data_IF_775454010233
#
_entry.id   IF_775454010233
#
_cell.length_a   1.000
_cell.length_b   1.000
_cell.length_c   1.000
_cell.angle_alpha   90.00
_cell.angle_beta   90.00
_cell.angle_gamma   90.00
#
_symmetry.space_group_name_H-M   'P 1'
#
loop_
_entity.id
_entity.type
_entity.pdbx_description
1 polymer ?
#
# COMPACT_ATOMS: atom_id res chain seq x y z
N UNK A 1 19.46 8.02 12.19
CA UNK A 1 18.71 7.35 11.07
C UNK A 1 20.59 7.06 9.86
N UNK A 2 20.97 6.53 9.26
CA UNK A 2 21.51 7.01 8.04
C UNK A 2 21.00 7.10 7.16
N UNK A 3 21.64 8.08 6.19
CA UNK A 3 21.16 8.84 5.24
C UNK A 3 20.33 7.44 4.14
N UNK A 4 18.93 8.01 3.38
CA UNK A 4 18.65 6.64 2.25
C UNK A 4 18.24 5.54 3.05
N UNK A 5 18.03 5.54 4.59
CA UNK A 5 17.30 4.21 5.29
C UNK A 5 16.29 4.28 5.61
N UNK A 6 15.50 3.76 5.10
CA UNK A 6 13.58 3.64 5.17
C UNK A 6 13.49 3.33 6.88
N UNK A 7 12.52 4.70 7.42
CA UNK A 7 12.44 4.42 8.91
C UNK A 7 10.37 4.80 8.95
N UNK A 8 10.24 4.68 10.07
CA UNK A 8 8.75 5.34 10.42
C UNK A 8 9.22 6.80 10.67
N UNK A 9 7.98 7.61 10.09
CA UNK A 9 7.61 8.79 10.26
C UNK A 9 7.14 8.80 11.87
N UNK A 10 7.83 9.61 12.72
CA UNK A 10 7.45 9.71 14.29
C UNK A 10 7.59 11.59 14.21
N UNK A 11 6.53 11.54 15.09
CA UNK A 11 6.77 12.97 15.74
C UNK A 11 6.92 13.25 17.25
N UNK A 12 7.68 14.13 17.54
CA UNK A 12 8.38 14.17 18.97
C UNK A 12 6.94 15.09 19.50
N UNK A 13 6.75 14.42 20.91
CA UNK A 13 5.44 15.18 21.34
C UNK A 13 5.81 15.73 22.90
N UNK A 14 6.74 15.23 23.32
CA UNK A 14 7.57 15.49 24.81
C UNK A 14 8.99 16.04 24.08
N UNK A 15 9.17 17.38 25.17
CA UNK A 15 8.09 17.96 26.26
C UNK A 15 7.19 18.75 26.05
N UNK A 16 6.61 19.39 24.76
CA UNK A 16 6.07 19.84 24.68
C UNK A 16 4.94 19.33 23.12
N UNK A 17 3.70 19.12 23.54
CA UNK A 17 3.12 18.85 22.39
C UNK A 17 2.31 19.58 21.01
N UNK A 18 2.94 19.01 19.99
CA UNK A 18 2.43 19.96 18.81
C UNK A 18 0.72 20.39 18.70
N UNK A 19 0.62 21.21 18.68
CA UNK A 19 -0.50 22.64 18.26
C UNK A 19 -2.25 21.72 17.65
N UNK A 20 -1.19 20.97 16.22
CA UNK A 20 -1.74 20.54 15.40
C UNK A 20 -1.99 19.36 15.55
N UNK A 21 -1.40 18.71 16.33
CA UNK A 21 -1.62 17.21 16.64
C UNK A 21 -2.94 16.48 17.10
N UNK A 22 -3.76 15.68 16.69
CA UNK A 22 -4.80 15.14 17.14
C UNK A 22 -4.87 14.73 18.29
N UNK A 23 -5.71 14.74 19.47
CA UNK A 23 -5.98 14.33 20.21
C UNK A 23 -5.62 12.55 20.64
N UNK A 24 -6.49 11.62 19.58
CA UNK A 24 -6.36 10.02 19.70
C UNK A 24 -8.19 10.39 18.54
N UNK A 25 -8.00 8.67 18.74
CA UNK A 25 -9.15 7.97 17.94
C UNK A 25 -10.14 8.20 18.55
N UNK A 26 -11.31 8.56 17.93
CA UNK A 26 -12.97 8.66 18.71
C UNK A 26 -13.04 7.58 19.14
N UNK A 27 -13.62 7.32 20.32
CA UNK A 27 -14.10 6.23 21.03
C UNK A 27 -12.98 4.35 20.99
N UNK A 28 -11.59 4.54 20.55
CA UNK A 28 -10.85 3.75 20.37
C UNK A 28 -9.60 4.20 21.37
N UNK A 29 -9.30 3.91 22.18
CA UNK A 29 -8.26 4.16 23.42
C UNK A 29 -6.81 3.39 23.02
N UNK A 30 -7.46 2.05 22.44
CA UNK A 30 -6.49 1.33 22.04
C UNK A 30 -5.70 1.72 20.54
N UNK A 31 -6.34 2.01 19.21
CA UNK A 31 -5.83 2.72 18.34
C UNK A 31 -5.56 4.03 18.87
N UNK A 32 -5.81 4.42 20.07
CA UNK A 32 -4.44 5.52 20.43
C UNK A 32 -3.29 5.51 20.70
N UNK A 33 -3.36 4.32 22.02
CA UNK A 33 -2.26 3.79 22.91
C UNK A 33 -1.22 2.93 22.12
N UNK A 34 -1.57 2.55 20.68
CA UNK A 34 -0.71 1.77 19.87
C UNK A 34 0.13 2.64 18.85
N UNK A 35 -0.72 4.44 18.54
CA UNK A 35 0.14 5.73 17.95
C UNK A 35 1.42 6.29 19.03
N UNK A 36 0.94 6.13 20.07
CA UNK A 36 1.89 6.98 21.01
C UNK A 36 2.76 6.23 21.54
N UNK A 37 4.06 5.85 21.24
CA UNK A 37 4.69 5.20 22.32
C UNK A 37 6.38 6.12 22.70
N UNK A 38 6.17 6.36 24.31
CA UNK A 38 7.24 6.95 24.81
C UNK A 38 7.20 8.31 23.93
N UNK A 39 7.82 9.30 23.86
CA UNK A 39 7.49 10.53 23.69
C UNK A 39 7.45 10.73 21.88
N UNK A 40 7.09 9.77 21.24
CA UNK A 40 6.72 9.78 20.17
C UNK A 40 5.14 9.89 20.05
N UNK A 41 4.36 10.58 18.43
CA UNK A 41 3.26 9.94 17.79
C UNK A 41 4.14 9.83 16.30
N UNK A 42 3.56 7.73 16.24
CA UNK A 42 3.97 7.57 14.95
C UNK A 42 3.07 7.54 14.08
N UNK A 43 3.16 8.20 13.03
CA UNK A 43 1.86 8.50 11.63
C UNK A 43 1.65 7.13 11.20
N UNK A 44 2.28 5.71 11.17
CA UNK A 44 2.40 4.85 10.62
C UNK A 44 2.59 5.06 8.93
N UNK A 45 3.15 6.08 8.87
CA UNK A 45 3.70 6.30 7.52
C UNK A 45 5.57 5.61 7.66
N UNK A 46 6.21 5.71 6.45
CA UNK A 46 7.56 5.31 6.30
C UNK A 46 7.71 6.26 4.95
N UNK A 47 9.25 6.39 5.08
CA UNK A 47 10.14 7.34 4.40
C UNK A 47 11.53 7.28 4.82
N UNK A 48 12.43 7.69 3.76
CA UNK A 48 14.15 7.82 3.87
C UNK A 48 14.48 9.24 3.93
N UNK A 49 15.24 9.28 4.45
CA UNK A 49 16.06 11.07 4.37
C UNK A 49 17.13 10.96 4.02
N UNK A 50 17.47 11.54 2.65
CA UNK A 50 18.50 11.62 2.16
C UNK A 50 19.53 12.81 2.85
N UNK A 51 20.87 12.79 2.17
CA UNK A 51 21.96 13.68 2.55
C UNK A 51 21.85 14.93 2.68
N UNK A 52 20.55 15.32 1.89
CA UNK A 52 20.54 16.89 1.86
C UNK A 52 18.98 17.07 2.55
N UNK A 53 18.02 16.26 3.44
CA UNK A 53 17.54 16.69 4.84
C UNK A 53 16.23 16.17 3.81
N UNK A 54 15.91 16.19 2.25
CA UNK A 54 14.35 16.00 2.12
C UNK A 54 14.23 14.18 1.98
N UNK A 55 12.59 14.36 2.97
CA UNK A 55 11.77 13.33 3.16
C UNK A 55 11.13 12.38 1.95
N UNK A 56 11.77 11.39 1.66
CA UNK A 56 11.27 10.45 0.35
C UNK A 56 10.11 9.74 1.29
N UNK A 57 9.02 10.04 0.75
CA UNK A 57 7.81 9.13 1.15
C UNK A 57 7.60 7.85 0.46
N UNK A 58 7.52 6.76 1.57
CA UNK A 58 8.07 5.02 1.27
C UNK A 58 6.58 4.00 1.10
N UNK A 59 5.85 4.90 1.73
CA UNK A 59 4.13 4.52 1.81
C UNK A 59 4.02 3.94 3.28
N UNK A 60 3.10 3.78 3.52
CA UNK A 60 2.35 3.26 4.83
C UNK A 60 2.67 1.94 5.58
N UNK A 61 3.19 2.03 6.58
CA UNK A 61 3.70 0.77 7.18
C UNK A 61 2.79 -0.59 6.85
N UNK A 62 1.51 -0.06 7.40
CA UNK A 62 0.53 -1.55 7.05
C UNK A 62 -0.06 -2.02 5.99
N UNK A 63 0.36 -1.07 4.74
CA UNK A 63 0.04 -1.13 3.54
C UNK A 63 1.48 -1.87 2.97
N UNK A 64 2.99 -1.79 3.32
CA UNK A 64 4.25 -2.34 2.82
C UNK A 64 3.81 -4.18 2.32
N UNK A 65 3.74 -4.23 0.99
CA UNK A 65 4.01 -5.81 1.13
C UNK A 65 5.15 -6.51 1.21
N UNK A 66 5.20 -7.60 2.00
CA UNK A 66 5.99 -8.69 2.63
C UNK A 66 6.35 -10.19 1.26
N UNK A 67 6.55 -9.68 0.36
CA UNK A 67 6.79 -10.91 -0.31
C UNK A 67 7.94 -11.45 -0.48
N UNK A 68 8.41 -12.85 0.46
CA UNK A 68 9.56 -13.44 0.69
C UNK A 68 10.64 -13.16 1.28
N UNK A 69 11.56 -12.35 0.94
CA UNK A 69 12.85 -11.36 1.74
C UNK A 69 12.56 -9.89 1.52
N UNK A 70 11.47 -9.49 0.57
CA UNK A 70 11.39 -8.58 0.12
C UNK A 70 10.05 -7.59 0.30
N UNK A 71 10.22 -6.54 1.11
CA UNK A 71 9.01 -5.53 1.02
C UNK A 71 8.99 -4.47 -0.16
N UNK A 72 7.78 -4.34 -0.31
CA UNK A 72 7.24 -3.87 -2.13
C UNK A 72 6.43 -2.93 -1.17
N UNK A 73 6.52 -1.42 -1.67
CA UNK A 73 5.69 -0.39 -1.70
C UNK A 73 4.76 -0.72 -2.74
N UNK A 74 3.41 -0.48 -2.42
CA UNK A 74 1.81 -0.49 -3.40
C UNK A 74 2.17 0.07 -4.20
N UNK A 75 2.59 1.60 -3.70
CA UNK A 75 2.61 3.10 -4.25
C UNK A 75 3.59 2.45 -5.77
N UNK A 76 4.58 2.50 -5.72
CA UNK A 76 5.61 2.20 -6.85
C UNK A 76 5.38 1.16 -7.73
N UNK A 77 4.39 0.03 -7.72
CA UNK A 77 3.57 -0.39 -8.21
C UNK A 77 2.61 -0.06 -9.23
N UNK A 78 1.93 0.64 -8.72
CA UNK A 78 0.42 1.72 -8.62
C UNK A 78 1.25 2.53 -9.79
N UNK A 79 2.23 3.25 -9.36
CA UNK A 79 2.90 4.24 -10.05
C UNK A 79 3.15 3.59 -11.79
N UNK A 80 3.71 2.67 -11.78
CA UNK A 80 3.69 2.25 -13.51
C UNK A 80 2.67 1.52 -14.03
N UNK A 81 1.49 1.13 -13.23
CA UNK A 81 0.70 0.50 -13.60
C UNK A 81 -0.61 1.35 -14.56
N UNK A 82 -0.16 2.81 -13.86
CA UNK A 82 -1.19 3.91 -14.45
C UNK A 82 -0.41 4.38 -16.03
N UNK A 83 0.78 4.51 -15.77
CA UNK A 83 1.33 4.71 -17.24
C UNK A 83 1.26 3.90 -18.33
N UNK A 84 0.65 2.79 -18.11
CA UNK A 84 -0.22 1.99 -19.25
C UNK A 84 -0.84 2.50 -19.69
N UNK A 85 -1.80 2.32 -21.11
CA UNK A 85 -2.39 2.69 -21.94
C UNK A 85 -3.92 2.57 -21.35
N UNK A 86 -4.03 1.36 -20.91
CA UNK A 86 -5.15 0.62 -20.43
C UNK A 86 -5.49 1.01 -19.05
N UNK A 87 -4.66 1.16 -18.47
CA UNK A 87 -5.29 1.49 -16.99
C UNK A 87 -5.57 2.87 -16.43
N UNK A 88 -6.70 2.95 -16.07
CA UNK A 88 -7.33 4.62 -15.51
C UNK A 88 -6.87 4.52 -14.38
N UNK A 89 -7.04 3.67 -13.48
CA UNK A 89 -6.74 3.49 -12.02
C UNK A 89 -6.05 2.02 -11.21
N UNK A 90 -5.14 2.25 -10.62
CA UNK A 90 -4.96 1.04 -10.24
C UNK A 90 -4.62 1.41 -8.46
N UNK A 91 -4.63 -0.41 -7.51
CA UNK A 91 -4.57 -0.67 -6.09
C UNK A 91 -3.50 -1.41 -6.23
N UNK A 92 -2.84 -1.53 -4.94
CA UNK A 92 -2.26 -2.74 -5.04
C UNK A 92 -1.80 -3.27 -3.67
N UNK A 93 -2.35 -4.63 -3.35
CA UNK A 93 -2.27 -5.15 -2.02
C UNK A 93 -1.78 -6.22 -2.33
N UNK A 94 -1.01 -6.77 -1.05
CA UNK A 94 -0.50 -7.83 -0.31
C UNK A 94 -2.08 -8.77 -0.22
N UNK A 95 -1.49 -10.15 -0.74
CA UNK A 95 -2.33 -11.80 -0.78
C UNK A 95 -1.56 -12.09 -0.02
N UNK A 96 -2.41 -12.86 1.05
CA UNK A 96 -1.34 -14.09 1.57
C UNK A 96 -0.99 -14.84 0.88
N UNK A 97 0.25 -15.44 1.07
CA UNK A 97 0.67 -16.79 0.17
C UNK A 97 1.45 -17.49 0.94
N UNK A 98 0.96 -18.96 1.03
CA UNK A 98 1.89 -19.92 1.66
C UNK A 98 3.69 -20.01 1.32
N UNK A 99 3.87 -19.79 0.12
CA UNK A 99 5.17 -20.02 0.08
C UNK A 99 5.87 -18.96 0.35
N UNK A 100 5.46 -17.61 -0.43
CA UNK A 100 5.76 -16.28 -0.27
C UNK A 100 5.49 -15.36 0.94
N UNK A 101 4.55 -15.49 1.89
CA UNK A 101 4.18 -14.70 2.88
C UNK A 101 3.22 -14.02 2.51
N UNK A 102 3.37 -13.16 0.83
CA UNK A 102 2.42 -12.46 0.38
C UNK A 102 2.71 -12.12 -0.94
N UNK A 103 2.02 -12.40 -1.68
CA UNK A 103 2.06 -11.84 -3.19
C UNK A 103 1.40 -10.58 -3.72
N UNK A 104 2.22 -10.16 -4.33
CA UNK A 104 1.77 -8.67 -4.63
C UNK A 104 0.38 -9.00 -5.91
N UNK A 105 -0.56 -8.79 -5.72
CA UNK A 105 -1.71 -8.86 -6.05
C UNK A 105 -2.65 -7.20 -6.40
N UNK A 106 -2.88 -6.68 -7.83
CA UNK A 106 -3.13 -5.54 -8.41
C UNK A 106 -4.66 -5.91 -8.68
N UNK A 107 -5.42 -3.98 -8.43
CA UNK A 107 -7.04 -3.84 -9.30
C UNK A 107 -6.56 -2.57 -9.90
N UNK A 108 -7.57 -3.18 -11.18
CA UNK A 108 -7.18 -2.50 -12.13
C UNK A 108 -8.29 -2.38 -12.39
N UNK A 109 -8.76 -0.87 -12.36
CA UNK A 109 -9.86 -0.16 -13.44
C UNK A 109 -9.11 0.03 -14.93
N UNK A 110 -10.31 -0.31 -15.71
CA UNK A 110 -9.59 -0.11 -16.94
C UNK A 110 -10.04 1.47 -17.57
N UNK A 111 -8.89 2.18 -18.81
CA UNK A 111 -9.51 3.56 -19.41
C UNK A 111 -10.38 2.57 -20.73
N UNK A 112 -11.90 3.42 -20.77
CA UNK A 112 -12.41 3.43 -21.31
C UNK A 112 -11.54 3.15 -22.83
N UNK A 113 -12.92 1.55 -23.52
CA UNK A 113 -12.55 0.91 -24.54
C UNK A 113 -11.67 -0.08 -24.41
N UNK A 114 -10.92 -0.31 -23.38
CA UNK A 114 -10.22 -1.97 -23.07
C UNK A 114 -11.32 -2.75 -22.14
N UNK A 115 -11.14 -3.29 -22.51
CA UNK A 115 -11.69 -4.94 -21.77
C UNK A 115 -10.48 -5.97 -20.83
N UNK A 116 -11.50 -6.53 -19.76
CA UNK A 116 -9.92 -7.43 -19.30
C UNK A 116 -9.63 -8.40 -19.79
N UNK A 117 -8.91 -9.12 -19.78
CA UNK A 117 -8.96 -10.37 -20.70
C UNK A 117 -7.38 -10.91 -19.50
N UNK A 118 -6.95 -12.08 -20.07
CA UNK A 118 -6.26 -12.94 -19.58
C UNK A 118 -4.56 -12.58 -19.98
N UNK A 119 -4.85 -12.34 -21.18
CA UNK A 119 -3.76 -11.32 -22.26
C UNK A 119 -3.13 -10.35 -21.69
N UNK A 120 -4.30 -9.52 -21.24
CA UNK A 120 -4.29 -8.47 -20.63
C UNK A 120 -3.66 -8.41 -19.24
N UNK A 121 -3.81 -9.13 -18.41
CA UNK A 121 -3.62 -9.31 -17.08
C UNK A 121 -1.84 -9.52 -17.14
N UNK A 122 -1.41 -10.27 -18.33
CA UNK A 122 0.24 -10.88 -18.69
C UNK A 122 0.48 -9.91 -19.19
N UNK A 123 0.10 -9.21 -20.11
CA UNK A 123 1.04 -7.90 -20.25
C UNK A 123 1.11 -6.40 -19.04
N UNK A 124 0.04 -6.60 -18.58
CA UNK A 124 0.48 -5.23 -17.14
C UNK A 124 1.49 -6.14 -16.53
N UNK A 125 1.30 -7.02 -16.36
CA UNK A 125 2.50 -7.92 -14.98
C UNK A 125 3.82 -7.45 -16.05
N UNK A 126 3.97 -8.25 -17.22
CA UNK A 126 5.54 -7.87 -17.85
C UNK A 126 5.71 -6.06 -18.44
N UNK A 127 5.21 -5.35 -18.51
CA UNK A 127 4.85 -3.86 -18.21
C UNK A 127 5.42 -3.26 -17.14
N UNK A 128 4.65 -3.89 -15.71
CA UNK A 128 5.85 -3.79 -14.75
C UNK A 128 6.76 -4.30 -14.20
N UNK A 129 6.87 -5.75 -14.70
CA UNK A 129 8.41 -6.21 -14.61
C UNK A 129 9.38 -5.58 -14.97
N UNK A 130 9.30 -4.55 -16.83
CA UNK A 130 10.07 -3.97 -17.39
C UNK A 130 10.26 -2.83 -16.46
N UNK A 131 9.86 -1.85 -16.19
CA UNK A 131 9.50 -0.78 -14.94
C UNK A 131 9.57 -0.71 -13.76
N UNK A 132 9.74 -1.77 -13.29
CA UNK A 132 10.75 -1.61 -11.82
C UNK A 132 11.90 -3.04 -11.46
N UNK A 133 11.53 -3.66 -10.10
CA UNK A 133 12.68 -4.70 -10.27
C UNK A 133 11.99 -5.52 -10.23
N UNK A 134 12.23 -6.98 -10.94
CA UNK A 134 11.69 -8.29 -10.78
C UNK A 134 10.71 -8.41 -10.03
N UNK A 135 10.87 -8.54 -8.52
CA UNK A 135 10.47 -9.16 -7.19
C UNK A 135 9.10 -8.58 -7.20
N UNK A 136 9.13 -7.29 -7.98
CA UNK A 136 8.03 -6.23 -7.63
C UNK A 136 6.73 -6.60 -8.53
N UNK A 137 6.62 -7.24 -9.51
CA UNK A 137 5.09 -7.23 -10.88
C UNK A 137 4.39 -8.30 -10.05
N UNK A 138 3.03 -7.74 -9.82
CA UNK A 138 1.58 -8.13 -9.30
C UNK A 138 1.56 -9.70 -9.63
N UNK A 139 0.98 -10.44 -9.07
CA UNK A 139 1.32 -12.18 -9.34
C UNK A 139 -0.09 -12.24 -9.85
N UNK A 140 -0.98 -11.44 -9.14
CA UNK A 140 -2.33 -10.91 -9.98
C UNK A 140 -2.91 -10.29 -10.36
N UNK A 141 -3.91 -9.98 -11.10
CA UNK A 141 -4.53 -8.44 -11.52
C UNK A 141 -5.63 -9.34 -11.43
N UNK A 142 -6.94 -8.23 -11.21
CA UNK A 142 -7.95 -8.10 -11.00
C UNK A 142 -8.74 -6.84 -11.48
N UNK A 143 -9.44 -6.91 -12.81
CA UNK A 143 -10.06 -6.03 -13.53
C UNK A 143 -11.42 -5.44 -12.57
N UNK A 144 -11.80 -4.06 -12.49
CA UNK A 144 -12.81 -3.69 -11.51
C UNK A 144 -13.50 -2.50 -12.16
N UNK A 145 -14.98 -2.30 -11.70
CA UNK A 145 -15.15 -1.50 -12.49
C UNK A 145 -14.85 0.00 -11.63
N UNK A 146 -14.64 -0.50 -9.98
CA UNK A 146 -14.50 0.91 -9.37
C UNK A 146 -13.52 -0.09 -8.43
N UNK A 147 -12.44 1.29 -7.97
CA UNK A 147 -11.99 1.28 -6.48
C UNK A 147 -13.09 1.22 -4.96
N UNK A 148 -12.79 0.59 -4.48
CA UNK A 148 -13.29 1.25 -2.66
C UNK A 148 -12.81 2.18 -2.27
N UNK A 149 -13.54 3.52 -1.96
CA UNK A 149 -12.68 5.21 -1.73
C UNK A 149 -13.24 5.70 -0.58
N UNK A 150 -12.52 6.16 0.16
CA UNK A 150 -13.28 7.25 1.57
C UNK A 150 -14.04 8.02 0.54
N UNK A 151 -14.73 9.25 1.58
CA UNK A 151 -15.35 10.12 1.20
C UNK A 151 -13.76 11.29 0.46
N UNK A 152 -12.87 11.26 0.97
CA UNK A 152 -12.03 12.04 0.34
C UNK A 152 -10.89 11.64 -0.62
N UNK A 153 -11.41 10.28 -1.32
CA UNK A 153 -10.95 9.70 -2.48
C UNK A 153 -9.66 8.90 -2.46
N UNK A 154 -9.45 8.63 -0.90
CA UNK A 154 -8.51 7.72 -0.66
C UNK A 154 -8.67 6.45 -0.80
N UNK A 155 -7.86 5.31 -1.92
CA UNK A 155 -8.40 4.02 -1.61
C UNK A 155 -8.58 2.94 -0.24
N UNK A 156 -9.32 2.29 -0.19
CA UNK A 156 -9.88 1.65 0.97
C UNK A 156 -8.76 0.13 1.04
N UNK A 157 -7.37 0.25 0.59
CA UNK A 157 -6.93 -0.94 0.98
C UNK A 157 -7.42 -1.98 1.70
N UNK A 158 -7.85 -2.02 2.69
CA UNK A 158 -8.59 -2.73 3.73
C UNK A 158 -9.87 -3.70 3.20
N UNK A 159 -10.37 -3.30 2.13
CA UNK A 159 -11.40 -3.54 1.49
C UNK A 159 -11.05 -4.60 0.79
N UNK A 160 -9.94 -4.54 -0.41
CA UNK A 160 -9.38 -5.30 -1.14
C UNK A 160 -8.73 -5.91 -0.78
N UNK A 161 -8.05 -6.06 0.44
CA UNK A 161 -7.73 -7.24 1.33
C UNK A 161 -8.70 -8.02 1.71
N UNK A 162 -9.80 -7.87 2.47
CA UNK A 162 -10.83 -8.17 2.51
C UNK A 162 -11.54 -9.25 1.44
N UNK A 163 -11.64 -8.69 0.42
CA UNK A 163 -11.76 -9.26 -1.11
C UNK A 163 -11.09 -10.52 -1.15
N UNK A 164 -10.20 -10.83 -1.00
CA UNK A 164 -8.97 -11.66 -1.38
C UNK A 164 -8.85 -12.98 -0.09
N UNK A 165 -9.81 -12.35 0.96
CA UNK A 165 -9.50 -13.38 1.98
C UNK A 165 -10.73 -14.88 1.23
N UNK A 166 -10.02 -16.01 1.75
CA UNK A 166 -11.25 -17.18 1.58
C UNK A 166 -12.39 -17.03 1.88
N UNK A 167 -13.29 -17.15 1.62
CA UNK A 167 -15.04 -17.26 1.80
C UNK A 167 -15.17 -17.94 2.96
N UNK A 168 -14.96 -17.95 4.31
CA UNK A 168 -14.99 -18.52 5.58
C UNK A 168 -16.79 -19.00 5.63
N UNK A 169 -17.37 -18.76 4.71
CA UNK A 169 -18.79 -18.61 5.19
C UNK A 169 -19.29 -19.90 4.41
N UNK A 170 -18.31 -20.94 3.95
CA UNK A 170 -18.63 -22.15 3.37
C UNK A 170 -19.09 -23.61 4.54
N UNK A 171 -18.51 -23.18 5.94
CA UNK A 171 -18.97 -24.53 7.03
C UNK A 171 -19.41 -24.20 7.85
N UNK A 172 -20.76 -24.32 7.71
CA UNK A 172 -21.82 -24.70 8.63
C UNK A 172 -23.00 -25.61 8.16
#
# INVERSE_FOLDING_TARGET
>A
MPPDEVGNIAVRCEPDRPVGLFPGYYKDPNATAATFRGPFYFTGDKAAIDEDGYLWFEGRDDDVITSSAYRIGPFEVESVLVEHPAVMEAAVVGKDDPDRTQIVTAFCMLAPGHLGSPELADELQEFVRRGTAPYKYPREIHFVDELPKTISGKIRRSELRRSLAPDTTAAK
#
